data_IF_109839941025
#
_entry.id   IF_109839941025
#
_cell.length_a   1.000
_cell.length_b   1.000
_cell.length_c   1.000
_cell.angle_alpha   90.00
_cell.angle_beta   90.00
_cell.angle_gamma   90.00
#
_symmetry.space_group_name_H-M   'P 1'
#
loop_
_entity.id
_entity.type
_entity.pdbx_description
1 polymer ?
#
# COMPACT_ATOMS: atom_id res chain seq x y z
N UNK A 1 2.96 4.76 -12.44
CA UNK A 1 3.66 4.66 -10.91
C UNK A 1 2.91 2.94 -10.64
N UNK A 2 1.54 2.32 -11.40
CA UNK A 2 0.93 1.44 -11.27
C UNK A 2 2.17 0.13 -12.69
N UNK A 3 3.18 0.75 -12.79
CA UNK A 3 4.21 -0.37 -13.96
C UNK A 3 5.08 -0.62 -13.49
N UNK A 4 5.29 0.17 -11.77
CA UNK A 4 6.53 0.21 -11.15
C UNK A 4 6.13 -0.17 -10.04
N UNK A 5 4.67 -1.49 -9.43
CA UNK A 5 4.23 -1.87 -8.62
C UNK A 5 4.03 -3.56 -8.87
N UNK A 6 5.05 -4.75 -8.42
CA UNK A 6 4.83 -6.13 -8.69
C UNK A 6 4.59 -7.03 -6.72
N UNK A 7 3.80 -7.72 -7.16
CA UNK A 7 3.76 -8.83 -5.95
C UNK A 7 5.08 -9.71 -6.17
N UNK A 8 5.54 -9.85 -5.12
CA UNK A 8 6.67 -10.67 -4.36
C UNK A 8 6.13 -11.13 -3.16
N UNK A 9 5.41 -12.31 -3.14
CA UNK A 9 5.34 -13.35 -2.03
C UNK A 9 4.30 -12.62 -1.35
N UNK A 10 4.43 -12.20 0.02
CA UNK A 10 3.70 -11.71 0.98
C UNK A 10 3.85 -10.22 0.79
N UNK A 11 3.80 -9.53 -0.33
CA UNK A 11 4.27 -7.93 -0.50
C UNK A 11 4.06 -7.73 -1.13
N UNK A 12 4.11 -6.02 -1.76
CA UNK A 12 4.24 -5.16 -2.42
C UNK A 12 5.62 -4.66 -2.50
N UNK A 13 6.01 -4.83 -3.89
CA UNK A 13 7.43 -4.19 -3.85
C UNK A 13 7.34 -2.85 -4.78
N UNK A 14 7.80 -1.82 -4.43
CA UNK A 14 7.27 -0.27 -5.32
C UNK A 14 8.78 -0.02 -5.49
N UNK A 15 8.86 0.10 -7.03
CA UNK A 15 10.25 0.64 -7.59
C UNK A 15 9.93 1.87 -7.66
N UNK A 16 10.83 3.13 -7.39
CA UNK A 16 11.29 4.63 -7.72
C UNK A 16 12.47 4.60 -8.67
N UNK A 17 11.64 5.76 -9.59
CA UNK A 17 12.50 6.19 -10.70
C UNK A 17 14.05 6.43 -10.19
N UNK A 18 14.08 6.63 -8.73
CA UNK A 18 15.43 7.42 -8.24
C UNK A 18 14.78 8.36 -7.40
N UNK A 19 15.72 8.26 -6.37
CA UNK A 19 15.59 8.72 -4.63
C UNK A 19 16.50 9.69 -4.72
N UNK A 20 16.41 10.49 -3.33
CA UNK A 20 17.62 12.03 -2.70
C UNK A 20 18.86 11.23 -3.19
N UNK A 21 19.25 10.09 -2.79
CA UNK A 21 20.62 9.81 -3.08
C UNK A 21 21.07 9.07 -4.18
N UNK A 22 19.98 9.03 -5.26
CA UNK A 22 20.54 9.05 -6.57
C UNK A 22 19.43 9.38 -7.39
N UNK A 23 20.09 10.84 -7.86
CA UNK A 23 18.79 10.98 -9.00
C UNK A 23 18.65 10.36 -10.18
N UNK A 24 19.58 9.70 -10.81
CA UNK A 24 19.92 8.79 -11.70
C UNK A 24 18.93 7.68 -12.18
N UNK A 25 18.67 7.17 -10.62
CA UNK A 25 17.90 5.48 -10.48
C UNK A 25 18.88 4.82 -11.21
N UNK A 26 19.98 5.19 -11.42
CA UNK A 26 21.12 3.83 -11.63
C UNK A 26 21.25 2.51 -10.58
N UNK A 27 21.19 3.14 -9.58
CA UNK A 27 20.85 1.95 -8.23
C UNK A 27 19.83 2.19 -7.59
N UNK A 28 18.71 2.41 -8.44
CA UNK A 28 16.67 2.30 -7.88
C UNK A 28 17.07 0.55 -7.41
N UNK A 29 16.20 0.38 -6.47
CA UNK A 29 15.78 -0.58 -5.33
C UNK A 29 14.20 -0.62 -5.89
N UNK A 30 13.62 -2.00 -5.32
CA UNK A 30 12.01 -1.92 -5.04
C UNK A 30 12.11 -1.82 -3.22
N UNK A 31 11.14 -0.96 -2.76
CA UNK A 31 10.62 -1.28 -1.44
C UNK A 31 9.74 -1.88 -1.11
N UNK A 32 9.35 -2.85 -0.32
CA UNK A 32 8.37 -3.58 0.19
C UNK A 32 7.44 -2.82 0.97
N UNK A 33 6.49 -3.21 0.50
CA UNK A 33 4.78 -2.35 1.50
C UNK A 33 4.38 -3.95 1.85
N UNK A 34 3.70 -4.14 3.23
CA UNK A 34 3.39 -5.28 3.60
C UNK A 34 1.78 -4.86 3.82
N UNK A 35 0.95 -5.79 3.92
CA UNK A 35 -0.44 -5.44 4.51
C UNK A 35 -0.27 -5.52 6.01
N UNK A 36 -1.71 -4.51 6.76
CA UNK A 36 -1.59 -4.91 8.14
C UNK A 36 -3.23 -5.32 8.28
N UNK A 37 -3.01 -6.78 8.68
CA UNK A 37 -4.62 -7.27 8.49
C UNK A 37 -5.15 -7.51 10.18
N UNK A 38 -4.32 -6.60 11.05
CA UNK A 38 -4.78 -6.41 12.81
C UNK A 38 -5.83 -5.22 12.19
N UNK A 39 -5.05 -4.10 11.73
CA UNK A 39 -5.37 -2.85 11.53
C UNK A 39 -5.42 -2.31 10.23
N UNK A 40 -6.79 -2.48 9.77
CA UNK A 40 -7.53 -2.13 8.95
C UNK A 40 -7.14 -0.75 8.32
N UNK A 41 -7.57 0.28 9.68
CA UNK A 41 -7.49 2.03 9.27
C UNK A 41 -6.06 2.00 8.59
N UNK A 42 -4.89 1.69 8.68
CA UNK A 42 -3.34 1.68 8.96
C UNK A 42 -2.83 0.83 7.07
N UNK A 43 -4.07 -0.18 6.93
CA UNK A 43 -3.52 -0.90 6.13
C UNK A 43 -3.76 -0.29 4.81
N UNK A 44 -2.24 -0.29 3.98
CA UNK A 44 -1.85 0.60 3.06
C UNK A 44 -2.06 -0.37 1.63
N UNK A 45 -2.31 -1.60 1.64
CA UNK A 45 -2.86 -2.70 0.91
C UNK A 45 -4.32 -2.42 0.70
N UNK A 46 -4.79 -2.42 2.03
CA UNK A 46 -6.59 -2.41 1.92
C UNK A 46 -7.10 -0.93 1.39
N UNK A 47 -6.26 0.14 1.73
CA UNK A 47 -6.57 1.45 1.07
C UNK A 47 -6.18 1.51 0.03
N UNK A 48 -5.07 0.87 -1.24
CA UNK A 48 -4.61 0.51 -2.07
C UNK A 48 -5.96 0.08 -2.79
N UNK A 49 -6.58 -0.94 -2.56
CA UNK A 49 -7.87 -2.13 -2.96
C UNK A 49 -9.19 -0.67 -3.22
N UNK A 50 -9.42 -0.39 -1.91
CA UNK A 50 -10.39 0.65 -2.07
C UNK A 50 -10.36 1.21 -2.81
N UNK A 51 -8.92 2.15 -2.85
CA UNK A 51 -8.74 3.24 -4.21
C UNK A 51 -8.99 2.75 -5.79
N UNK A 52 -8.09 1.11 -5.99
CA UNK A 52 -8.61 0.44 -7.06
C UNK A 52 -9.72 0.02 -7.87
N UNK A 53 -10.79 -0.42 -6.83
CA UNK A 53 -12.05 -0.90 -7.12
C UNK A 53 -12.85 0.21 -6.87
N UNK A 54 -12.71 1.56 -6.34
CA UNK A 54 -13.22 2.67 -6.54
C UNK A 54 -12.97 3.60 -8.03
N UNK A 55 -11.78 3.17 -8.28
CA UNK A 55 -11.69 3.55 -10.12
C UNK A 55 -10.89 2.80 -10.95
N UNK A 56 -11.58 1.31 -11.14
CA UNK A 56 -10.95 0.29 -12.29
C UNK A 56 -10.87 0.76 -13.52
N UNK A 57 -11.58 1.72 -13.97
CA UNK A 57 -11.23 2.26 -15.85
C UNK A 57 -9.76 2.58 -15.67
N UNK A 58 -9.41 1.53 -17.24
CA UNK A 58 -7.87 1.67 -17.33
C UNK A 58 -8.28 1.47 -19.15
N UNK A 59 -7.91 2.90 -19.78
CA UNK A 59 -7.84 2.59 -21.31
C UNK A 59 -6.70 2.11 -22.14
N UNK A 60 -6.91 1.61 -23.07
CA UNK A 60 -5.65 1.14 -24.04
C UNK A 60 -5.12 2.60 -24.32
N UNK A 61 -3.74 2.20 -23.94
CA UNK A 61 -2.59 2.86 -24.27
C UNK A 61 -2.67 4.44 -23.37
N UNK A 62 -3.50 4.04 -22.24
CA UNK A 62 -4.07 5.44 -21.31
C UNK A 62 -2.58 5.08 -20.53
N UNK A 63 -2.39 6.54 -19.79
CA UNK A 63 -1.60 6.67 -18.84
C UNK A 63 -1.57 5.57 -17.64
N UNK A 64 -1.19 4.86 -17.17
CA UNK A 64 -0.64 4.24 -15.64
C UNK A 64 -0.61 4.78 -14.52
N UNK A 65 -1.57 5.36 -13.98
CA UNK A 65 -1.49 6.40 -12.71
C UNK A 65 -2.44 5.86 -11.63
N UNK A 66 -1.80 6.00 -10.93
CA UNK A 66 -2.36 5.04 -9.73
C UNK A 66 -3.43 6.45 -8.85
N UNK A 67 -3.26 7.20 -8.75
CA UNK A 67 -3.74 8.59 -8.55
C UNK A 67 -4.25 9.37 -10.00
N UNK A 68 -5.66 9.37 -10.77
CA UNK A 68 -6.08 9.85 -11.86
C UNK A 68 -5.48 11.67 -11.77
N UNK A 69 -5.29 12.43 -12.54
CA UNK A 69 -5.07 13.61 -13.27
C UNK A 69 -3.46 14.10 -12.76
N UNK A 70 -3.56 15.36 -13.07
CA UNK A 70 -2.12 16.61 -12.76
C UNK A 70 -1.97 16.94 -11.47
N UNK A 71 -0.81 17.07 -11.05
CA UNK A 71 -0.44 17.78 -9.59
C UNK A 71 -0.65 17.36 -8.40
N UNK A 72 -0.41 15.99 -8.47
CA UNK A 72 -0.10 15.34 -7.55
C UNK A 72 -0.23 15.64 -6.18
N UNK A 73 1.13 16.22 -6.07
CA UNK A 73 1.71 16.84 -5.22
C UNK A 73 1.01 17.72 -4.23
N UNK A 74 0.54 18.74 -5.46
CA UNK A 74 -0.48 19.82 -4.39
C UNK A 74 -1.59 19.72 -4.18
N UNK A 75 -2.02 18.28 -4.83
CA UNK A 75 -3.33 18.08 -4.34
C UNK A 75 -3.35 17.26 -3.48
N UNK A 76 -1.96 15.81 -2.90
CA UNK A 76 -2.40 15.81 -1.75
C UNK A 76 -1.87 16.71 -0.60
N UNK A 77 -1.17 17.81 -0.91
CA UNK A 77 -0.96 18.90 0.06
C UNK A 77 -2.09 19.48 0.83
N UNK A 78 -2.98 19.85 -0.46
CA UNK A 78 -4.36 20.46 0.19
C UNK A 78 -5.38 19.21 0.71
N UNK A 79 -5.13 18.26 0.46
CA UNK A 79 -6.31 16.76 1.09
C UNK A 79 -5.71 16.70 2.38
N UNK A 80 -4.26 16.59 2.94
CA UNK A 80 -3.66 17.13 4.03
C UNK A 80 -3.90 17.46 4.63
N UNK A 81 -3.46 19.11 4.63
CA UNK A 81 -4.68 20.79 5.26
C UNK A 81 -5.83 20.19 5.64
N UNK A 82 -6.53 19.60 4.43
CA UNK A 82 -8.07 19.52 4.68
C UNK A 82 -8.33 18.63 6.08
N UNK A 83 -7.59 17.42 6.13
CA UNK A 83 -7.59 16.76 6.77
C UNK A 83 -7.18 16.69 8.55
N UNK A 84 -5.95 17.25 8.62
CA UNK A 84 -5.18 18.24 9.84
C UNK A 84 -6.53 19.01 10.07
N UNK A 85 -6.87 19.81 9.43
CA UNK A 85 -8.20 21.07 9.94
C UNK A 85 -8.84 20.50 10.37
N UNK A 86 -9.65 19.28 10.36
CA UNK A 86 -10.67 18.41 10.61
C UNK A 86 -10.31 17.67 11.84
N UNK A 87 -9.07 17.45 12.43
CA UNK A 87 -8.88 16.70 13.56
C UNK A 87 -9.83 17.66 14.37
N UNK A 88 -9.79 17.08 15.74
CA UNK A 88 -10.32 17.22 16.89
C UNK A 88 -9.46 17.68 17.77
N UNK A 89 -9.60 18.46 18.91
CA UNK A 89 -8.94 19.03 19.60
C UNK A 89 -7.87 17.79 20.44
N UNK A 90 -8.78 16.56 20.71
CA UNK A 90 -8.47 15.24 21.42
C UNK A 90 -7.51 14.42 20.33
N UNK A 91 -7.44 14.57 19.13
CA UNK A 91 -7.26 13.85 18.00
C UNK A 91 -5.63 14.54 18.23
N UNK A 92 -5.32 15.84 18.13
CA UNK A 92 -4.63 16.55 18.21
C UNK A 92 -3.50 16.14 19.43
N UNK A 93 -4.28 16.11 20.52
CA UNK A 93 -3.52 15.92 22.14
C UNK A 93 -3.05 14.51 21.83
N UNK A 94 -3.57 13.48 21.23
CA UNK A 94 -3.00 12.02 20.87
C UNK A 94 -1.77 11.87 20.07
N UNK A 95 -1.81 13.05 18.38
CA UNK A 95 -0.66 13.21 18.07
C UNK A 95 0.67 13.79 18.76
N UNK A 96 0.46 14.43 19.91
CA UNK A 96 0.97 15.29 20.62
C UNK A 96 1.83 16.39 19.42
N UNK A 97 1.30 16.85 18.85
CA UNK A 97 2.13 17.80 18.13
C UNK A 97 0.64 19.31 17.22
N UNK A 98 1.16 19.99 17.09
CA UNK A 98 0.41 21.26 16.17
C UNK A 98 0.14 21.37 14.97
N UNK A 99 -1.17 21.64 14.59
CA UNK A 99 -1.64 21.60 12.93
C UNK A 99 -0.44 21.97 11.87
N UNK A 100 0.46 22.88 12.68
CA UNK A 100 1.75 23.38 11.41
C UNK A 100 2.61 23.38 11.75
N UNK A 101 3.07 22.07 12.51
CA UNK A 101 4.25 20.72 12.34
C UNK A 101 3.64 19.84 11.61
N UNK A 102 2.52 19.30 11.06
CA UNK A 102 2.26 18.59 10.09
C UNK A 102 2.19 18.81 8.59
N UNK A 103 2.93 18.02 8.09
CA UNK A 103 3.10 18.49 7.07
C UNK A 103 3.97 17.36 5.81
N UNK A 104 3.92 17.08 4.36
CA UNK A 104 4.10 16.15 3.89
C UNK A 104 5.33 15.29 4.03
N UNK A 105 6.48 15.98 4.59
CA UNK A 105 7.73 15.57 4.66
C UNK A 105 7.24 14.73 6.33
N UNK A 106 6.28 14.63 6.94
CA UNK A 106 5.76 14.08 8.33
C UNK A 106 5.61 12.66 8.43
N UNK A 107 5.22 12.39 6.87
CA UNK A 107 5.13 10.87 6.77
C UNK A 107 6.28 9.96 6.69
N UNK A 108 7.05 10.56 5.71
CA UNK A 108 8.34 10.04 5.62
C UNK A 108 9.20 9.66 7.09
N UNK A 109 9.41 11.04 7.68
CA UNK A 109 10.28 11.23 8.56
C UNK A 109 9.66 11.05 9.58
N UNK A 110 8.64 10.95 9.92
CA UNK A 110 7.68 9.85 11.07
C UNK A 110 7.99 8.63 11.34
N UNK A 111 7.89 7.76 10.02
CA UNK A 111 8.14 6.32 9.67
C UNK A 111 9.17 5.60 10.28
N UNK A 112 10.07 7.04 9.51
CA UNK A 112 11.87 6.82 10.15
C UNK A 112 12.04 6.84 11.58
N UNK A 113 11.09 8.10 12.50
CA UNK A 113 11.76 8.27 13.83
C UNK A 113 11.15 6.93 14.44
N UNK A 114 9.58 6.68 13.81
CA UNK A 114 8.94 4.77 14.74
C UNK A 114 10.16 4.12 14.44
N UNK A 115 10.51 3.98 13.45
CA UNK A 115 11.20 2.24 12.96
C UNK A 115 12.63 2.53 14.00
N UNK A 116 13.68 3.97 13.88
CA UNK A 116 14.63 4.12 14.54
C UNK A 116 14.95 4.12 16.44
N UNK A 117 13.21 4.41 16.63
CA UNK A 117 12.79 4.22 18.00
C UNK A 117 12.86 2.64 18.65
N UNK A 118 12.71 1.46 18.00
CA UNK A 118 12.55 0.62 18.30
C UNK A 118 14.03 0.07 18.49
N UNK A 119 13.90 -1.13 19.63
CA UNK A 119 14.51 -1.62 20.78
C UNK A 119 14.83 -2.52 19.69
N UNK A 120 16.24 -2.80 19.13
CA UNK A 120 16.47 -4.48 18.05
C UNK A 120 15.98 -4.12 17.16
N UNK A 121 15.14 -3.01 15.93
CA UNK A 121 14.91 -2.32 15.42
C UNK A 121 16.29 -2.88 13.89
N UNK A 122 15.62 -1.73 12.82
CA UNK A 122 17.05 -1.73 11.85
C UNK A 122 17.69 -1.28 12.05
N UNK A 123 18.75 -1.13 11.30
CA UNK A 123 19.95 -0.38 11.41
C UNK A 123 19.37 1.53 10.51
N UNK A 124 20.09 2.30 11.33
CA UNK A 124 19.72 3.91 10.96
C UNK A 124 20.40 3.58 9.97
N UNK A 125 21.51 2.99 9.36
CA UNK A 125 21.55 2.82 7.74
C UNK A 125 20.65 2.46 6.76
N UNK A 126 20.10 1.46 7.34
CA UNK A 126 18.79 0.42 6.72
C UNK A 126 17.69 1.32 6.47
N UNK A 127 17.21 2.01 7.21
CA UNK A 127 16.53 3.30 7.67
C UNK A 127 16.60 4.44 6.83
N UNK A 128 17.87 4.79 6.53
CA UNK A 128 18.22 6.27 5.68
C UNK A 128 18.04 5.56 4.19
N UNK A 129 18.81 4.54 4.10
CA UNK A 129 18.54 3.78 2.21
C UNK A 129 17.37 3.85 2.29
N UNK A 130 16.08 3.13 2.75
CA UNK A 130 14.82 2.92 2.69
C UNK A 130 14.10 4.60 2.02
N UNK A 131 14.26 5.24 2.91
CA UNK A 131 13.53 6.98 2.88
C UNK A 131 14.57 7.80 1.90
N UNK A 132 15.03 6.88 1.02
CA UNK A 132 16.09 7.52 -0.08
C UNK A 132 17.15 8.10 0.12
N UNK A 133 17.99 8.50 0.99
CA UNK A 133 18.38 9.54 1.64
C UNK A 133 20.03 9.21 1.46
N UNK A 134 21.08 10.26 0.78
CA UNK A 134 22.12 9.70 0.89
C UNK A 134 23.30 9.24 2.13
N UNK A 135 24.17 8.50 2.39
CA UNK A 135 24.43 8.53 3.70
C UNK A 135 25.93 9.26 3.32
N UNK A 136 26.35 9.71 2.14
CA UNK A 136 27.23 10.73 2.16
C UNK A 136 28.64 10.26 1.34
N UNK A 137 29.12 10.81 0.41
CA UNK A 137 30.34 10.57 -0.63
C UNK A 137 31.23 9.07 0.08
N UNK A 138 31.65 8.61 1.15
CA UNK A 138 32.21 7.87 1.47
C UNK A 138 31.43 6.70 1.86
N UNK A 139 30.49 6.37 2.42
CA UNK A 139 29.61 5.94 2.52
C UNK A 139 28.97 4.90 1.51
N UNK A 140 28.29 5.96 0.98
CA UNK A 140 27.29 5.94 -0.20
C UNK A 140 28.34 4.74 -1.21
N UNK A 141 29.25 4.63 -1.43
CA UNK A 141 30.70 3.95 -2.23
C UNK A 141 30.77 2.26 -1.51
N UNK A 142 29.95 1.76 -0.73
CA UNK A 142 30.49 0.78 0.66
C UNK A 142 29.18 -0.33 0.74
N UNK A 143 28.38 0.84 0.99
CA UNK A 143 27.30 0.45 1.74
C UNK A 143 25.63 0.60 0.83
N UNK A 144 25.34 -0.53 0.67
CA UNK A 144 24.25 -0.84 -0.51
C UNK A 144 23.01 -0.97 0.26
N UNK A 145 21.76 -0.73 -0.63
CA UNK A 145 20.34 -1.74 -0.12
C UNK A 145 20.62 -3.21 0.16
N UNK A 146 20.04 -3.60 1.19
CA UNK A 146 20.17 -4.95 1.51
C UNK A 146 18.36 -4.92 1.62
N UNK A 147 18.28 -6.28 0.82
CA UNK A 147 16.70 -6.08 0.71
C UNK A 147 16.02 -7.17 2.14
N UNK A 148 16.40 -8.20 3.08
CA UNK A 148 16.05 -8.54 4.04
C UNK A 148 15.77 -6.96 4.96
N UNK A 149 16.74 -6.24 5.15
CA UNK A 149 16.69 -5.10 5.78
C UNK A 149 15.75 -4.11 5.40
N UNK A 150 15.11 -3.92 3.98
CA UNK A 150 14.21 -2.97 4.15
C UNK A 150 12.94 -3.95 4.23
N UNK A 151 13.07 -5.35 3.98
CA UNK A 151 11.64 -6.17 4.78
C UNK A 151 11.64 -6.15 5.73
N UNK A 152 12.37 -5.93 6.78
CA UNK A 152 12.30 -5.63 8.15
C UNK A 152 11.24 -4.39 8.44
N UNK A 153 12.08 -3.22 7.68
CA UNK A 153 11.75 -1.73 7.71
C UNK A 153 10.05 -1.69 7.16
N UNK A 154 9.45 -2.57 6.29
CA UNK A 154 8.57 -2.63 5.78
C UNK A 154 7.48 -2.84 6.54
N UNK A 155 7.46 -4.17 7.26
CA UNK A 155 6.85 -4.78 8.06
C UNK A 155 6.69 -3.82 9.59
N UNK A 156 7.99 -3.46 9.76
CA UNK A 156 7.78 -2.25 10.76
C UNK A 156 6.71 -1.08 10.65
N UNK A 157 7.36 -0.72 9.52
CA UNK A 157 6.27 0.71 9.11
C UNK A 157 5.00 0.39 8.64
N UNK A 158 4.41 -0.52 8.57
CA UNK A 158 2.83 -0.85 8.10
C UNK A 158 2.38 -1.39 9.47
N UNK A 159 3.08 -1.04 10.58
CA UNK A 159 2.72 -1.21 11.96
C UNK A 159 2.25 -2.80 12.52
N UNK A 160 2.78 -3.26 11.98
CA UNK A 160 2.87 -4.57 12.34
C UNK A 160 3.62 -5.24 13.65
N UNK A 161 3.21 -6.11 14.37
CA UNK A 161 3.97 -6.25 16.16
C UNK A 161 5.22 -6.55 15.72
N UNK A 162 5.80 -6.36 16.01
CA UNK A 162 7.41 -6.37 15.51
C UNK A 162 8.32 -7.21 17.53
N UNK A 163 7.35 -7.18 18.15
CA UNK A 163 7.94 -8.03 19.87
C UNK A 163 7.13 -9.22 20.02
N UNK A 164 6.17 -10.11 18.41
CA UNK A 164 5.39 -10.99 18.68
C UNK A 164 5.78 -11.96 17.54
N UNK A 165 5.64 -12.95 17.19
CA UNK A 165 5.51 -13.94 16.26
C UNK A 165 4.03 -13.38 14.94
N UNK A 166 3.04 -12.53 15.65
CA UNK A 166 2.25 -11.84 14.56
C UNK A 166 3.24 -10.74 13.57
N UNK A 167 4.38 -10.74 13.94
CA UNK A 167 5.22 -9.92 13.02
C UNK A 167 4.96 -10.55 11.39
N UNK A 168 5.37 -11.80 11.60
CA UNK A 168 5.60 -12.43 9.95
C UNK A 168 3.96 -12.72 9.25
N UNK A 169 2.88 -12.25 9.88
CA UNK A 169 1.97 -12.21 9.42
C UNK A 169 1.75 -12.09 8.04
N UNK A 170 0.60 -12.96 7.22
CA UNK A 170 0.53 -12.83 5.69
C UNK A 170 -0.19 -12.29 5.38
N UNK A 171 -0.64 -11.53 4.44
CA UNK A 171 -2.08 -10.68 3.97
C UNK A 171 -3.31 -11.98 3.77
N UNK A 172 -4.00 -11.30 3.73
CA UNK A 172 -5.66 -11.92 3.45
C UNK A 172 -5.22 -12.53 2.44
N UNK A 173 -5.30 -13.78 1.80
CA UNK A 173 -5.14 -14.53 1.01
C UNK A 173 -5.99 -15.95 0.03
N UNK A 174 -6.21 -15.52 -0.98
CA UNK A 174 -7.48 -17.24 -0.88
C UNK A 174 -6.47 -18.44 -1.29
N UNK A 175 -6.92 -19.36 -1.31
CA UNK A 175 -6.12 -20.66 -1.12
C UNK A 175 -6.03 -20.88 -3.07
N UNK A 176 -5.09 -21.37 -3.01
CA UNK A 176 -4.27 -21.50 -4.71
C UNK A 176 -5.46 -22.50 -5.62
N UNK A 177 -5.92 -23.32 -5.27
CA UNK A 177 -7.49 -23.85 -5.86
C UNK A 177 -8.30 -22.22 -6.47
N UNK A 178 -8.51 -21.45 -5.45
CA UNK A 178 -9.46 -20.59 -6.18
C UNK A 178 -8.34 -19.15 -6.79
N UNK A 179 -7.12 -19.47 -6.44
CA UNK A 179 -6.46 -18.49 -7.12
C UNK A 179 -6.32 -18.80 -8.52
N UNK A 180 -5.97 -19.95 -8.56
CA UNK A 180 -6.11 -21.01 -10.56
C UNK A 180 -7.29 -20.66 -11.16
N UNK A 181 -8.49 -19.82 -10.75
CA UNK A 181 -9.75 -20.36 -11.37
C UNK A 181 -9.69 -18.62 -11.57
N UNK A 182 -9.04 -17.53 -10.85
CA UNK A 182 -9.40 -16.02 -11.02
C UNK A 182 -8.09 -15.82 -12.59
N UNK A 183 -8.83 -16.33 -13.56
CA UNK A 183 -8.41 -15.88 -14.95
C UNK A 183 -8.37 -14.62 -15.24
N UNK A 184 -7.63 -14.43 -16.48
CA UNK A 184 -7.65 -13.08 -17.32
C UNK A 184 -8.74 -12.89 -17.46
N UNK A 185 -9.84 -13.63 -17.84
CA UNK A 185 -11.30 -13.33 -18.24
C UNK A 185 -11.74 -13.67 -17.17
N UNK A 186 -11.94 -14.38 -16.04
CA UNK A 186 -12.38 -13.86 -14.62
C UNK A 186 -12.67 -12.46 -14.27
N UNK A 187 -11.40 -11.45 -14.16
CA UNK A 187 -10.90 -10.12 -14.19
C UNK A 187 -11.19 -9.35 -14.89
N UNK A 188 -11.39 -9.57 -16.06
CA UNK A 188 -12.34 -8.69 -17.11
C UNK A 188 -13.58 -8.40 -17.17
N UNK A 189 -14.59 -9.40 -16.33
CA UNK A 189 -15.48 -9.46 -16.12
C UNK A 189 -16.36 -9.12 -14.92
N UNK A 190 -14.75 -8.77 -13.89
CA UNK A 190 -14.82 -8.16 -12.72
C UNK A 190 -14.72 -6.54 -12.31
N UNK A 191 -13.39 -6.09 -13.45
CA UNK A 191 -12.92 -5.11 -12.96
C UNK A 191 -12.70 -4.54 -14.48
N UNK A 192 -13.72 -3.67 -15.36
CA UNK A 192 -13.37 -3.21 -16.50
C UNK A 192 -11.89 -2.84 -16.75
N UNK A 193 -11.41 -2.95 -17.97
CA UNK A 193 -10.11 -2.60 -18.18
C UNK A 193 -8.93 -3.73 -17.67
N UNK A 194 -9.40 -4.80 -16.64
CA UNK A 194 -8.55 -5.42 -16.12
C UNK A 194 -6.93 -5.48 -16.97
N UNK A 195 -7.40 -5.89 -18.61
CA UNK A 195 -6.33 -6.08 -18.99
C UNK A 195 -5.67 -4.94 -19.29
N UNK A 196 -5.57 -4.15 -19.71
CA UNK A 196 -5.23 -2.62 -19.89
C UNK A 196 -4.48 -2.50 -18.78
N UNK A 197 -3.99 -3.03 -17.19
CA UNK A 197 -3.58 -2.90 -16.55
C UNK A 197 -1.73 -3.10 -16.79
N UNK A 198 -0.85 -3.05 -16.14
CA UNK A 198 0.56 -3.82 -16.25
C UNK A 198 0.14 -5.17 -15.30
N UNK A 199 1.06 -5.73 -16.15
CA UNK A 199 1.10 -7.07 -16.10
C UNK A 199 1.79 -7.42 -13.82
N UNK A 200 2.76 -6.48 -13.69
CA UNK A 200 3.23 -6.38 -12.32
C UNK A 200 2.10 -6.07 -10.85
N UNK A 201 0.88 -5.25 -11.47
CA UNK A 201 0.13 -5.05 -10.80
C UNK A 201 -1.29 -5.98 -11.05
N UNK A 202 -1.63 -6.73 -12.33
CA UNK A 202 -2.42 -7.65 -12.48
C UNK A 202 -2.26 -8.63 -11.53
N UNK A 203 -1.52 -9.16 -11.06
CA UNK A 203 -0.92 -10.10 -10.18
C UNK A 203 -0.87 -9.78 -8.77
N UNK A 204 -2.04 -8.43 -8.53
CA UNK A 204 -2.23 -7.97 -6.90
C UNK A 204 -3.57 -8.14 -6.96
N UNK A 205 -4.51 -8.33 -7.88
CA UNK A 205 -5.52 -8.37 -7.50
C UNK A 205 -6.45 -9.55 -6.78
N UNK A 206 -6.14 -10.32 -6.94
CA UNK A 206 -6.42 -11.44 -5.52
C UNK A 206 -6.25 -11.03 -4.39
N UNK A 207 -5.16 -10.42 -4.27
CA UNK A 207 -4.76 -9.88 -2.60
C UNK A 207 -5.51 -8.72 -2.37
N UNK A 208 -5.63 -7.94 -3.06
CA UNK A 208 -6.63 -6.50 -3.19
C UNK A 208 -7.90 -6.76 -2.88
N UNK A 209 -8.57 -7.71 -3.47
CA UNK A 209 -9.66 -8.25 -3.46
C UNK A 209 -10.10 -8.92 -2.39
N UNK A 210 -8.92 -10.32 -1.94
CA UNK A 210 -9.35 -11.14 -0.66
C UNK A 210 -9.05 -9.58 0.51
N UNK A 211 -8.46 -8.91 0.76
CA UNK A 211 -8.14 -7.76 1.77
C UNK A 211 -9.49 -7.58 1.99
N UNK A 212 -10.09 -6.62 1.00
CA UNK A 212 -11.67 -6.18 1.05
C UNK A 212 -12.28 -7.09 1.86
N UNK A 213 -12.48 -8.52 1.29
CA UNK A 213 -13.43 -9.28 1.97
C UNK A 213 -13.00 -9.32 3.23
N UNK A 214 -11.98 -9.54 3.56
CA UNK A 214 -11.74 -9.78 5.32
C UNK A 214 -11.54 -8.55 6.01
N UNK A 215 -11.68 -7.09 5.25
CA UNK A 215 -11.81 -6.20 6.48
C UNK A 215 -13.64 -5.52 5.73
N UNK A 216 -14.67 -6.41 5.33
CA UNK A 216 -15.80 -6.21 5.08
C UNK A 216 -16.38 -5.39 6.09
N UNK A 217 -16.39 -5.75 7.27
CA UNK A 217 -16.82 -5.42 8.33
C UNK A 217 -16.83 -3.69 8.86
N UNK A 218 -15.47 -3.41 8.93
CA UNK A 218 -14.59 -2.44 8.92
C UNK A 218 -14.98 -1.46 7.60
N UNK A 219 -14.98 -2.08 6.56
CA UNK A 219 -15.16 -0.89 5.37
C UNK A 219 -16.59 -0.17 5.39
N UNK A 220 -17.83 -1.20 5.88
CA UNK A 220 -19.04 -1.25 5.80
C UNK A 220 -19.11 -0.32 6.90
N UNK A 221 -18.76 -0.07 8.05
CA UNK A 221 -18.51 0.76 9.12
C UNK A 221 -18.41 1.86 8.87
N UNK A 222 -17.10 2.41 8.30
CA UNK A 222 -16.67 3.56 8.58
C UNK A 222 -16.61 4.16 6.93
N UNK A 223 -16.97 3.53 5.92
CA UNK A 223 -17.18 4.68 4.62
C UNK A 223 -18.87 4.41 4.20
N UNK A 224 -19.00 5.75 3.36
CA UNK A 224 -20.36 6.44 3.44
C UNK A 224 -21.24 5.26 2.58
N UNK A 225 -22.49 5.68 3.02
CA UNK A 225 -23.50 4.24 2.39
C UNK A 225 -23.26 4.72 0.70
N UNK A 226 -22.97 6.03 0.30
CA UNK A 226 -22.85 6.03 -1.27
C UNK A 226 -21.48 6.61 -1.79
N UNK A 227 -20.57 5.53 -1.17
CA UNK A 227 -19.06 5.44 -1.45
C UNK A 227 -19.09 4.01 -2.85
N UNK A 228 -18.49 4.97 -3.59
CA UNK A 228 -18.05 4.20 -5.00
C UNK A 228 -17.47 2.73 -5.21
N UNK A 229 -16.65 2.16 -3.77
CA UNK A 229 -16.60 1.01 -3.60
C UNK A 229 -17.49 0.25 -3.04
N UNK A 230 -18.85 0.84 -2.65
CA UNK A 230 -20.21 0.06 -2.01
C UNK A 230 -20.92 -0.62 -3.05
N UNK A 231 -21.54 0.27 -4.23
CA UNK A 231 -21.55 -0.82 -5.69
C UNK A 231 -20.79 -1.54 -5.79
N UNK A 232 -19.54 -1.50 -6.10
CA UNK A 232 -18.59 -2.10 -6.53
C UNK A 232 -18.59 -3.40 -5.75
N UNK A 233 -18.46 -3.23 -4.94
CA UNK A 233 -18.71 -4.24 -3.46
C UNK A 233 -19.67 -5.08 -3.66
N UNK A 234 -21.30 -4.52 -3.82
CA UNK A 234 -22.48 -5.31 -4.28
C UNK A 234 -21.97 -6.38 -5.48
N UNK A 235 -21.50 -5.76 -6.78
CA UNK A 235 -21.16 -6.43 -7.59
C UNK A 235 -20.17 -7.55 -7.91
N UNK A 236 -19.35 -7.18 -7.30
CA UNK A 236 -18.15 -8.26 -6.73
C UNK A 236 -18.55 -9.52 -6.03
N UNK A 237 -19.93 -9.30 -4.97
CA UNK A 237 -20.31 -10.14 -4.46
C UNK A 237 -21.03 -10.87 -4.89
N UNK A 238 -21.56 -10.72 -5.64
CA UNK A 238 -22.56 -11.44 -7.02
C UNK A 238 -21.81 -12.34 -7.87
N UNK A 239 -20.41 -11.79 -8.22
CA UNK A 239 -19.49 -12.56 -8.80
C UNK A 239 -18.56 -14.16 -8.00
N UNK A 240 -18.25 -13.22 -6.92
CA UNK A 240 -17.90 -14.08 -6.06
C UNK A 240 -18.54 -14.90 -5.55
N UNK A 241 -19.81 -14.60 -5.03
CA UNK A 241 -20.82 -16.07 -4.85
C UNK A 241 -20.91 -16.75 -5.91
N UNK A 242 -20.74 -16.27 -6.67
CA UNK A 242 -21.35 -17.36 -8.19
C UNK A 242 -19.90 -18.42 -8.01
N UNK A 243 -18.72 -17.92 -7.52
CA UNK A 243 -17.40 -18.62 -8.07
C UNK A 243 -17.16 -19.21 -6.26
N UNK A 244 -17.31 -18.20 -5.56
CA UNK A 244 -16.94 -19.15 -4.32
C UNK A 244 -18.26 -20.14 -3.38
N UNK A 245 -19.34 -19.81 -3.46
CA UNK A 245 -20.37 -20.99 -2.89
C UNK A 245 -20.48 -22.05 -3.80
N UNK A 246 -19.84 -22.42 -4.78
CA UNK A 246 -19.33 -23.77 -5.44
C UNK A 246 -18.48 -24.37 -4.41
N UNK A 247 -17.96 -23.58 -3.62
CA UNK A 247 -16.81 -24.27 -3.21
C UNK A 247 -16.88 -24.43 -1.26
N UNK A 248 -18.00 -23.93 -1.04
CA UNK A 248 -18.30 -23.23 0.46
C UNK A 248 -19.28 -23.78 1.12
N UNK A 249 -19.95 -24.82 0.71
CA UNK A 249 -20.70 -25.90 0.94
C UNK A 249 -20.21 -27.37 1.45
#
# INVERSE_FOLDING_TARGET
>A
MLQHMECVEDCRVVEEQGHKGDQTGANKFGKHVYANPYQPSQCTILALAVHIFSFPERFIGGKQQLFIGSDSTDRFGRLLRRVIGSLSEEELRELSCTPEVIGTHSLRKGSSSYALGQVNGPTPVSVYLRMGQSLGRLKDRYIHFGEGADQLCGRMIAGLPFDSDRFGVLPPHFPLLITSQMTVQYWDEVVSGFSNYPRGIQSAFPFLLVSIIFHEDYLRKNLCENHPSQDHFRRIRFSIYSVVHQYFL
#
